data_IF_742227810057
#
_entry.id   IF_742227810057
#
_cell.length_a   1.000
_cell.length_b   1.000
_cell.length_c   1.000
_cell.angle_alpha   90.00
_cell.angle_beta   90.00
_cell.angle_gamma   90.00
#
_symmetry.space_group_name_H-M   'P 1'
#
loop_
_entity.id
_entity.type
_entity.pdbx_description
1 polymer ?
#
# COMPACT_ATOMS: atom_id res chain seq x y z
N UNK A 1 20.99 12.71 -7.78
CA UNK A 1 21.61 11.99 -8.36
C UNK A 1 21.85 12.62 -9.75
N UNK A 2 22.21 14.38 -10.39
CA UNK A 2 21.53 14.78 -11.55
C UNK A 2 22.48 13.79 -12.68
N UNK A 3 21.68 13.23 -13.47
CA UNK A 3 22.17 12.46 -14.68
C UNK A 3 21.31 12.76 -15.82
N UNK A 4 21.68 13.95 -16.01
CA UNK A 4 22.18 14.44 -17.95
C UNK A 4 20.58 14.29 -19.13
N UNK A 5 19.94 14.86 -19.68
CA UNK A 5 19.51 15.73 -20.82
C UNK A 5 19.24 17.22 -20.78
N UNK A 6 20.17 17.69 -20.89
CA UNK A 6 19.65 18.88 -21.86
C UNK A 6 18.56 20.38 -21.62
N UNK A 7 17.85 20.31 -20.72
CA UNK A 7 16.43 20.72 -20.39
C UNK A 7 16.47 20.79 -18.87
N UNK A 8 16.00 22.01 -18.10
CA UNK A 8 16.08 21.91 -16.81
C UNK A 8 14.60 21.54 -16.68
N UNK A 9 14.58 20.13 -16.63
CA UNK A 9 12.71 19.85 -16.69
C UNK A 9 12.51 19.47 -15.54
N UNK A 10 11.25 20.38 -15.22
CA UNK A 10 10.74 20.33 -13.86
C UNK A 10 9.61 19.04 -13.95
N UNK A 11 9.69 18.03 -13.01
CA UNK A 11 9.14 17.21 -12.74
C UNK A 11 7.57 17.22 -12.38
N UNK A 12 6.70 16.95 -12.80
CA UNK A 12 5.53 17.05 -12.08
C UNK A 12 4.35 16.00 -11.77
N UNK A 13 4.75 15.38 -12.47
CA UNK A 13 4.29 13.67 -13.29
C UNK A 13 3.82 12.81 -12.16
N UNK A 14 5.21 12.57 -11.38
CA UNK A 14 5.01 11.57 -10.34
C UNK A 14 4.80 11.92 -9.12
N UNK A 15 3.55 11.99 -7.90
CA UNK A 15 3.63 11.96 -7.22
C UNK A 15 4.42 11.04 -5.65
N UNK A 16 6.20 11.15 -6.46
CA UNK A 16 6.93 10.89 -5.26
C UNK A 16 7.29 11.89 -4.66
N UNK A 17 7.30 12.15 -3.33
CA UNK A 17 7.31 13.18 -2.44
C UNK A 17 9.28 13.36 -2.48
N UNK A 18 9.49 14.48 -3.02
CA UNK A 18 10.95 14.83 -2.54
C UNK A 18 11.34 15.63 -0.77
N UNK A 19 10.55 14.69 -0.09
CA UNK A 19 11.65 14.29 1.10
C UNK A 19 11.80 13.20 1.71
N UNK A 20 13.00 13.05 2.79
CA UNK A 20 13.38 11.38 3.31
C UNK A 20 12.31 11.06 3.93
N UNK A 21 12.70 10.05 4.23
CA UNK A 21 12.06 9.50 5.69
C UNK A 21 12.13 10.03 6.97
N UNK A 22 11.56 10.62 8.09
CA UNK A 22 12.48 10.62 9.38
C UNK A 22 13.15 9.83 9.98
N UNK A 23 14.18 10.21 10.50
CA UNK A 23 15.49 10.10 11.05
C UNK A 23 15.12 8.55 11.60
N UNK A 24 13.86 8.99 12.91
CA UNK A 24 13.51 7.56 13.60
C UNK A 24 12.66 6.31 12.83
N UNK A 25 12.13 6.24 11.42
CA UNK A 25 11.82 5.74 10.69
C UNK A 25 12.98 4.45 10.09
N UNK A 26 13.94 5.43 9.92
CA UNK A 26 15.08 4.71 9.00
C UNK A 26 16.31 3.93 9.98
N UNK A 27 15.62 4.54 11.28
CA UNK A 27 17.31 3.47 12.88
C UNK A 27 16.03 2.70 13.35
N UNK A 28 14.73 2.42 13.28
CA UNK A 28 14.28 1.40 13.12
C UNK A 28 14.21 0.39 12.25
N UNK A 29 14.27 1.03 10.72
CA UNK A 29 14.47 -0.32 10.08
C UNK A 29 16.03 -0.83 9.78
N UNK A 30 17.24 0.12 10.42
CA UNK A 30 18.37 -0.30 10.61
C UNK A 30 18.53 -1.37 12.01
N UNK A 31 18.36 -1.19 12.94
CA UNK A 31 17.85 -1.39 13.87
C UNK A 31 17.30 -3.23 13.43
N UNK A 32 16.10 -3.50 13.00
CA UNK A 32 15.61 -4.20 12.77
C UNK A 32 16.09 -5.43 11.94
N UNK A 33 16.92 -5.02 10.93
CA UNK A 33 17.92 -5.53 10.21
C UNK A 33 19.38 -6.20 10.81
N UNK A 34 19.95 -5.03 12.35
CA UNK A 34 21.06 -5.71 12.95
C UNK A 34 20.31 -6.94 13.88
N UNK A 35 19.08 -6.35 14.62
CA UNK A 35 18.74 -7.69 15.52
C UNK A 35 18.13 -9.25 15.04
N UNK A 36 18.09 -9.04 13.75
CA UNK A 36 17.58 -10.28 12.93
C UNK A 36 16.42 -11.08 13.46
N UNK A 37 16.39 -12.23 13.03
CA UNK A 37 15.36 -13.14 13.87
C UNK A 37 14.01 -12.83 13.22
N UNK A 38 13.39 -12.26 14.28
CA UNK A 38 11.85 -12.39 14.29
C UNK A 38 11.36 -11.18 13.02
N UNK A 39 12.30 -9.85 12.94
CA UNK A 39 12.65 -8.95 11.80
C UNK A 39 12.58 -9.46 10.67
N UNK A 40 13.45 -10.45 10.50
CA UNK A 40 13.90 -10.91 8.80
C UNK A 40 13.43 -11.87 8.44
N UNK A 41 12.46 -12.48 9.57
CA UNK A 41 12.13 -13.69 9.17
C UNK A 41 10.26 -13.82 8.50
N UNK A 42 9.85 -15.16 8.15
CA UNK A 42 8.61 -14.72 7.70
C UNK A 42 7.16 -14.33 8.41
N UNK A 43 6.79 -13.16 8.47
CA UNK A 43 5.41 -12.58 8.74
C UNK A 43 4.34 -13.26 8.05
N UNK A 44 3.49 -13.71 8.02
CA UNK A 44 2.72 -14.07 6.91
C UNK A 44 1.61 -13.10 6.77
N UNK A 45 1.29 -12.19 8.11
CA UNK A 45 0.25 -11.39 8.10
C UNK A 45 0.51 -10.13 8.75
N UNK A 46 1.77 -9.95 9.13
CA UNK A 46 2.58 -8.85 9.87
C UNK A 46 2.90 -9.22 11.27
N UNK A 47 3.69 -8.81 12.06
CA UNK A 47 4.13 -9.19 13.08
C UNK A 47 2.75 -8.03 14.16
N UNK A 48 2.81 -8.77 15.47
CA UNK A 48 1.43 -8.11 16.38
C UNK A 48 1.81 -6.55 16.69
N UNK A 49 2.82 -6.40 17.10
CA UNK A 49 3.06 -4.78 16.90
C UNK A 49 2.76 -4.24 16.40
N UNK A 50 2.98 -4.30 14.98
CA UNK A 50 2.62 -3.29 13.68
C UNK A 50 0.99 -3.48 13.73
N UNK A 51 0.43 -4.69 13.86
CA UNK A 51 -1.18 -4.61 13.72
C UNK A 51 -1.40 -3.65 15.10
N UNK A 52 -1.42 -3.63 15.95
CA UNK A 52 -1.95 -3.22 17.15
C UNK A 52 -1.56 -1.37 16.82
N UNK A 53 -0.29 -1.00 16.40
CA UNK A 53 0.33 0.23 16.16
C UNK A 53 -0.59 0.79 15.03
N UNK A 54 -1.08 -0.33 14.07
CA UNK A 54 -2.06 0.34 12.97
C UNK A 54 -3.96 0.24 13.79
N UNK A 55 -3.81 -0.52 14.31
CA UNK A 55 -5.34 0.20 15.96
C UNK A 55 -5.25 0.91 16.03
N UNK A 56 -4.31 1.28 17.00
CA UNK A 56 -3.93 2.42 17.87
C UNK A 56 -4.04 3.84 17.02
N UNK A 57 -3.20 3.94 15.78
CA UNK A 57 -3.83 4.88 14.72
C UNK A 57 -4.71 5.44 14.22
N UNK A 58 -5.67 4.19 14.02
CA UNK A 58 -6.77 4.40 13.51
C UNK A 58 -8.04 4.64 14.39
N UNK A 59 -7.38 4.69 15.72
CA UNK A 59 -8.38 4.91 16.54
C UNK A 59 -9.01 6.37 16.96
N UNK A 60 -8.02 7.33 16.27
CA UNK A 60 -7.88 8.82 16.41
C UNK A 60 -9.03 9.08 15.21
N UNK A 61 -9.44 8.59 14.49
CA UNK A 61 -10.52 8.97 13.17
C UNK A 61 -12.26 8.26 13.62
N UNK A 62 -12.13 7.70 14.95
CA UNK A 62 -13.45 7.20 15.75
C UNK A 62 -13.43 6.04 15.30
N UNK A 63 -12.63 4.68 14.36
CA UNK A 63 -13.09 3.71 13.95
C UNK A 63 -11.78 3.02 14.80
N UNK A 64 -12.93 1.45 15.33
CA UNK A 64 -12.07 0.88 16.11
C UNK A 64 -11.48 -0.58 15.84
N UNK A 65 -10.81 -1.30 15.45
CA UNK A 65 -10.40 -2.81 14.39
C UNK A 65 -10.10 -3.72 15.62
N UNK A 66 -9.97 -4.95 15.55
CA UNK A 66 -9.48 -5.84 15.66
C UNK A 66 -8.06 -6.43 15.43
N UNK A 67 -7.11 -6.59 16.32
CA UNK A 67 -5.75 -6.77 15.17
C UNK A 67 -5.84 -8.00 14.10
N UNK A 68 -6.67 -9.10 14.58
CA UNK A 68 -6.89 -9.97 13.21
C UNK A 68 -7.34 -8.95 12.42
N UNK A 69 -7.72 -8.08 11.90
CA UNK A 69 -8.65 -7.32 10.78
C UNK A 69 -7.22 -6.76 10.02
N UNK A 70 -6.26 -6.46 10.59
CA UNK A 70 -5.31 -5.93 9.83
C UNK A 70 -3.80 -6.80 9.37
N UNK A 71 -4.00 -6.68 8.15
CA UNK A 71 -2.71 -7.88 7.27
C UNK A 71 -2.32 -6.44 6.51
N UNK A 72 -0.76 -6.97 6.97
CA UNK A 72 0.68 -6.20 6.32
C UNK A 72 0.73 -6.57 4.60
N UNK A 73 0.88 -6.30 4.19
CA UNK A 73 1.04 -6.44 2.58
C UNK A 73 2.20 -5.37 1.86
N UNK A 74 2.90 -5.52 0.89
CA UNK A 74 4.08 -5.34 0.29
C UNK A 74 3.52 -3.55 -0.51
N UNK A 75 2.74 -2.94 0.77
CA UNK A 75 2.24 -1.82 -0.65
C UNK A 75 0.92 -2.02 -0.70
N UNK A 76 0.54 -0.77 -1.05
CA UNK A 76 -1.38 -0.15 -0.66
C UNK A 76 -1.59 -1.33 -2.08
N UNK A 77 -0.70 -0.76 -2.85
CA UNK A 77 -1.43 -2.08 -4.32
C UNK A 77 -1.41 -2.83 -4.34
N UNK A 78 -0.83 -3.87 -3.94
CA UNK A 78 -1.07 -4.78 -3.46
C UNK A 78 -2.16 -5.22 -2.16
N UNK A 79 -2.17 -4.79 -1.06
CA UNK A 79 -3.41 -4.52 -0.31
C UNK A 79 -4.82 -4.12 -1.08
N UNK A 80 -5.02 -3.29 -2.20
CA UNK A 80 -6.41 -3.84 -3.18
C UNK A 80 -6.31 -4.73 -4.19
N UNK A 81 -5.07 -5.04 -4.29
CA UNK A 81 -5.35 -6.31 -5.25
C UNK A 81 -5.67 -7.53 -4.21
N UNK A 82 -5.42 -7.73 -3.39
CA UNK A 82 -5.73 -9.24 -2.38
C UNK A 82 -7.26 -8.29 -2.31
N UNK A 83 -7.54 -7.40 -1.75
CA UNK A 83 -8.73 -6.74 -1.21
C UNK A 83 -9.99 -7.47 -2.28
N UNK A 84 -9.96 -7.05 -3.26
CA UNK A 84 -10.29 -7.30 -4.82
C UNK A 84 -10.18 -8.61 -5.22
N UNK A 85 -9.35 -9.44 -4.84
CA UNK A 85 -9.45 -10.99 -5.15
C UNK A 85 -10.44 -11.33 -4.53
N UNK A 86 -10.04 -10.90 -2.90
CA UNK A 86 -11.19 -11.82 -1.76
C UNK A 86 -12.27 -11.59 -1.55
N UNK A 87 -13.09 -10.73 -2.81
CA UNK A 87 -14.64 -10.05 -2.65
C UNK A 87 -15.24 -10.28 -4.08
N UNK A 88 -14.48 -10.06 -4.92
CA UNK A 88 -14.98 -9.78 -6.61
C UNK A 88 -14.99 -11.54 -6.85
N UNK A 89 -16.03 -11.98 -7.61
CA UNK A 89 -16.40 -13.06 -8.56
C UNK A 89 -16.21 -12.74 -10.05
N UNK A 90 -16.43 -13.80 -10.55
CA UNK A 90 -16.64 -13.53 -11.98
C UNK A 90 -18.28 -13.36 -12.37
N UNK A 91 -17.99 -11.97 -12.81
CA UNK A 91 -19.45 -10.94 -12.91
C UNK A 91 -19.51 -10.27 -12.36
N UNK A 92 -19.01 -9.74 -11.13
CA UNK A 92 -19.05 -8.92 -10.72
C UNK A 92 -18.54 -7.93 -11.05
N UNK A 93 -19.20 -6.26 -10.92
CA UNK A 93 -19.09 -5.10 -11.54
C UNK A 93 -18.48 -4.50 -10.39
N UNK A 94 -17.47 -3.47 -10.62
CA UNK A 94 -16.32 -2.56 -9.73
C UNK A 94 -16.61 -1.27 -10.31
N UNK A 95 -17.35 -0.47 -9.90
CA UNK A 95 -17.70 1.12 -9.57
C UNK A 95 -15.73 1.82 -9.59
N UNK A 96 -15.62 2.47 -10.69
CA UNK A 96 -14.22 3.53 -10.75
C UNK A 96 -14.64 4.76 -11.15
N UNK A 97 -14.82 5.69 -10.13
CA UNK A 97 -14.86 7.04 -10.40
C UNK A 97 -13.93 7.67 -11.46
N UNK A 98 -14.13 8.60 -11.74
CA UNK A 98 -13.42 9.17 -12.92
C UNK A 98 -13.40 11.18 -12.71
N UNK A 99 -12.05 11.49 -12.27
CA UNK A 99 -10.68 11.08 -12.56
C UNK A 99 -10.38 10.09 -11.05
N UNK A 100 -9.35 9.25 -11.46
CA UNK A 100 -8.94 8.28 -10.50
C UNK A 100 -7.37 7.89 -10.90
N UNK A 101 -6.95 7.53 -9.50
CA UNK A 101 -5.45 6.58 -9.72
C UNK A 101 -5.23 5.71 -10.63
N UNK A 102 -4.63 5.46 -11.72
CA UNK A 102 -4.50 4.42 -12.91
C UNK A 102 -4.44 2.74 -12.21
N UNK A 103 -3.90 2.30 -10.42
CA UNK A 103 -4.21 1.31 -10.47
C UNK A 103 -5.35 0.82 -10.08
N UNK A 104 -6.33 1.77 -10.07
CA UNK A 104 -7.48 1.38 -9.48
C UNK A 104 -8.84 0.65 -10.74
N UNK A 105 -7.99 1.21 -12.16
CA UNK A 105 -8.69 0.36 -13.32
C UNK A 105 -7.88 -0.88 -13.47
N UNK A 106 -6.73 -0.78 -13.57
CA UNK A 106 -5.91 -2.13 -13.90
C UNK A 106 -5.94 -3.40 -12.77
N UNK A 107 -6.42 -3.05 -11.70
CA UNK A 107 -6.47 -4.31 -10.40
C UNK A 107 -7.59 -4.62 -10.75
N UNK A 108 -8.42 -4.55 -11.00
CA UNK A 108 -10.03 -5.30 -10.89
C UNK A 108 -9.79 -5.77 -12.05
N UNK A 109 -9.35 -5.35 -13.20
CA UNK A 109 -9.09 -6.38 -14.78
C UNK A 109 -8.33 -7.53 -14.59
N UNK A 110 -7.37 -7.25 -13.60
CA UNK A 110 -6.46 -8.77 -13.21
C UNK A 110 -7.35 -9.84 -12.41
N UNK A 111 -7.75 -9.16 -11.33
CA UNK A 111 -8.77 -10.57 -10.03
C UNK A 111 -10.16 -10.36 -10.98
N UNK A 112 -11.06 -9.83 -11.91
CA UNK A 112 -12.02 -9.97 -12.11
C UNK A 112 -11.99 -10.31 -13.83
N UNK A 113 -12.41 -11.20 -14.15
CA UNK A 113 -12.01 -11.54 -15.48
C UNK A 113 -13.24 -10.97 -16.45
N UNK A 114 -13.72 -9.97 -16.34
CA UNK A 114 -14.64 -8.90 -17.15
C UNK A 114 -14.76 -7.40 -16.78
N UNK A 115 -14.29 -6.57 -17.58
CA UNK A 115 -15.33 -5.38 -17.37
C UNK A 115 -15.11 -4.54 -16.27
N UNK A 116 -14.55 -3.40 -16.02
CA UNK A 116 -14.78 -2.23 -15.07
C UNK A 116 -15.45 -1.14 -16.38
N UNK A 117 -16.71 -1.12 -16.23
CA UNK A 117 -17.27 0.28 -16.77
C UNK A 117 -17.23 1.81 -16.33
N UNK A 118 -16.45 2.85 -16.94
CA UNK A 118 -17.18 3.65 -16.26
C UNK A 118 -18.55 4.59 -16.71
N UNK A 119 -19.19 5.01 -16.21
CA UNK A 119 -20.25 5.93 -16.70
C UNK A 119 -19.93 6.68 -17.67
#
# INVERSE_FOLDING_TARGET
>A
MTSNTSQDVLRLSAGDPDFEAPAHVKEAAIRAIEEGGRWTHYAFRGVQEFKEAVVNYYAKYGVKYDPSQVHATAGSSVALNVALAGILEPGDECIVFDPTFAAHFRTPLTSARRSCTSP
#
